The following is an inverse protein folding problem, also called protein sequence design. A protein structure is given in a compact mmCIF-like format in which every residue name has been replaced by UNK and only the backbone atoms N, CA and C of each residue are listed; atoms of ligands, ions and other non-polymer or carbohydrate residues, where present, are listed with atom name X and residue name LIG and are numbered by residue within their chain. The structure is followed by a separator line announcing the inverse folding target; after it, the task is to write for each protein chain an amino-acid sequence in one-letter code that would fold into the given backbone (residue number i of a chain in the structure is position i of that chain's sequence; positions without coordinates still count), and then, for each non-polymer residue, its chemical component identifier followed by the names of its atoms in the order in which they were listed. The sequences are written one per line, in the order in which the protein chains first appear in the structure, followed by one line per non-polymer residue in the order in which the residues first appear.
data_IF_648298716044
#
_entry.id   IF_648298716044
#
_cell.length_a   1.000
_cell.length_b   1.000
_cell.length_c   1.000
_cell.angle_alpha   90.00
_cell.angle_beta   90.00
_cell.angle_gamma   90.00
#
_symmetry.space_group_name_H-M   'P 1'
#
loop_
_entity.id
_entity.type
_entity.pdbx_description
1 polymer ?
#
# COMPACT_ATOMS: atom_id res chain seq x y z
N UNK A 1 21.09 33.49 -45.62
CA UNK A 1 20.21 34.65 -44.90
C UNK A 1 20.12 34.51 -43.64
N UNK A 2 20.74 34.51 -42.80
CA UNK A 2 21.06 35.88 -41.87
C UNK A 2 19.39 36.50 -42.24
N UNK A 3 19.43 37.09 -40.82
CA UNK A 3 18.42 38.04 -39.96
C UNK A 3 18.22 37.17 -38.55
N UNK A 4 18.90 38.40 -37.67
CA UNK A 4 19.03 39.24 -36.74
C UNK A 4 18.15 39.01 -35.46
N UNK A 5 19.03 39.21 -34.22
CA UNK A 5 18.72 39.63 -32.86
C UNK A 5 18.38 40.43 -32.08
N UNK A 6 17.27 40.23 -31.33
CA UNK A 6 16.97 41.07 -30.72
C UNK A 6 16.73 40.91 -29.11
N UNK A 7 17.21 41.85 -28.08
CA UNK A 7 17.89 41.64 -26.78
C UNK A 7 16.64 42.83 -26.09
N UNK A 8 16.02 42.02 -25.60
CA UNK A 8 15.50 43.04 -24.53
C UNK A 8 15.48 42.50 -23.03
N UNK A 9 16.73 43.61 -22.43
CA UNK A 9 17.20 43.59 -20.83
C UNK A 9 15.81 44.33 -20.24
N UNK A 10 15.51 44.04 -19.19
CA UNK A 10 14.73 44.76 -17.79
C UNK A 10 14.96 44.45 -16.62
N UNK A 11 16.00 45.32 -16.35
CA UNK A 11 16.65 45.19 -14.83
C UNK A 11 15.50 46.04 -14.05
N UNK A 12 14.98 45.43 -12.98
CA UNK A 12 14.38 46.08 -11.79
C UNK A 12 15.22 45.64 -10.51
N UNK A 13 15.44 46.64 -10.12
CA UNK A 13 16.86 46.82 -8.72
C UNK A 13 15.63 46.93 -7.76
N UNK A 14 15.25 46.70 -6.83
CA UNK A 14 14.21 46.89 -5.81
C UNK A 14 15.20 47.05 -4.44
N UNK A 15 16.37 48.05 -3.69
CA UNK A 15 16.82 47.55 -2.33
C UNK A 15 15.35 47.67 -1.43
N UNK A 16 15.28 46.65 -0.06
CA UNK A 16 14.50 47.37 0.86
C UNK A 16 14.83 46.46 2.33
N UNK A 17 15.63 46.93 2.99
CA UNK A 17 15.52 46.66 4.46
C UNK A 17 15.87 45.69 5.60
N UNK A 18 16.73 46.04 6.47
CA UNK A 18 16.78 45.00 7.46
C UNK A 18 15.95 44.47 8.70
N UNK A 19 16.27 43.29 9.01
CA UNK A 19 15.49 43.16 10.69
C UNK A 19 16.11 41.80 11.17
N UNK A 20 16.98 42.39 12.08
CA UNK A 20 17.68 41.33 12.96
C UNK A 20 16.15 40.95 14.25
N UNK A 21 16.92 39.61 14.17
CA UNK A 21 15.85 38.90 15.58
C UNK A 21 16.18 37.39 15.83
N UNK A 22 17.29 37.29 16.60
CA UNK A 22 17.61 36.11 16.81
C UNK A 22 16.18 35.67 17.79
N UNK A 23 16.43 33.90 17.93
CA UNK A 23 15.54 33.53 18.74
C UNK A 23 15.18 31.98 18.13
N UNK A 24 15.89 31.23 19.09
CA UNK A 24 16.25 29.60 18.93
C UNK A 24 14.80 29.13 19.28
N UNK A 25 14.54 27.57 18.25
CA UNK A 25 13.77 26.56 18.64
C UNK A 25 12.52 26.18 19.39
N UNK A 26 11.37 25.83 18.46
CA UNK A 26 10.68 24.40 18.95
C UNK A 26 9.68 24.41 17.79
N UNK A 27 9.77 23.93 16.76
CA UNK A 27 8.96 23.60 16.24
C UNK A 27 8.06 21.97 15.85
N UNK A 28 7.23 22.11 17.09
CA UNK A 28 6.33 20.82 17.17
C UNK A 28 5.91 20.76 15.98
N UNK A 29 5.92 19.38 15.16
CA UNK A 29 5.29 18.85 14.16
C UNK A 29 4.23 18.71 14.51
N UNK A 30 2.90 19.23 14.60
CA UNK A 30 1.23 19.33 14.53
C UNK A 30 0.95 18.28 13.36
N UNK A 31 1.33 16.77 13.62
CA UNK A 31 0.90 16.11 12.85
C UNK A 31 -0.92 16.53 13.07
N UNK A 32 -1.25 16.36 12.13
CA UNK A 32 -3.18 16.12 11.84
C UNK A 32 -3.40 14.87 12.00
N UNK A 33 -4.22 14.92 13.37
CA UNK A 33 -4.19 13.09 13.97
C UNK A 33 -5.70 13.02 12.77
N UNK A 34 -5.90 12.58 11.49
CA UNK A 34 -6.95 12.07 10.91
C UNK A 34 -7.13 10.91 11.79
N UNK A 35 -8.87 11.16 12.51
CA UNK A 35 -9.47 10.30 12.62
C UNK A 35 -9.95 9.31 11.76
N UNK A 36 -8.79 8.16 12.12
CA UNK A 36 -9.72 7.13 11.22
C UNK A 36 -10.75 6.27 11.60
N UNK A 37 -11.90 6.31 11.06
CA UNK A 37 -12.73 6.23 10.93
C UNK A 37 -12.86 4.50 10.76
N UNK A 38 -13.33 3.20 11.11
CA UNK A 38 -13.06 2.34 10.03
C UNK A 38 -13.68 2.49 8.89
N UNK A 39 -12.77 1.81 7.93
CA UNK A 39 -13.02 2.27 6.37
C UNK A 39 -14.20 1.47 5.95
N UNK A 40 -15.08 1.43 4.99
CA UNK A 40 -16.30 0.51 4.94
C UNK A 40 -16.14 0.13 3.72
N UNK A 41 -15.07 0.71 2.80
CA UNK A 41 -14.91 0.11 1.43
C UNK A 41 -13.04 0.36 1.35
N UNK A 42 -12.64 -1.01 0.98
CA UNK A 42 -11.12 -0.98 1.43
C UNK A 42 -10.54 -2.08 0.49
N UNK A 43 -9.16 -1.63 0.08
CA UNK A 43 -8.54 -2.98 -0.22
C UNK A 43 -7.02 -3.38 0.14
N UNK A 44 -6.50 -4.02 -0.20
CA UNK A 44 -5.21 -4.61 0.18
C UNK A 44 -4.33 -5.21 -1.14
N UNK A 45 -3.35 -4.34 -1.34
CA UNK A 45 -2.28 -5.10 -2.48
C UNK A 45 -0.74 -5.56 -1.88
N UNK A 46 -1.12 -7.45 -2.52
CA UNK A 46 -0.60 -8.32 -1.97
C UNK A 46 0.28 -7.79 -2.99
N UNK A 47 1.81 -8.14 -2.99
CA UNK A 47 3.04 -8.35 -3.62
C UNK A 47 3.79 -9.82 -3.03
N UNK A 48 4.22 -10.13 -4.26
CA UNK A 48 5.15 -10.96 -3.68
C UNK A 48 6.82 -10.69 -4.87
N UNK A 49 8.07 -10.92 -4.08
CA UNK A 49 9.22 -10.80 -4.82
C UNK A 49 9.98 -11.71 -4.64
N UNK A 50 10.56 -12.47 -5.51
CA UNK A 50 11.50 -13.83 -5.87
C UNK A 50 13.26 -12.77 -5.62
N UNK A 51 13.53 -12.93 -4.69
CA UNK A 51 15.21 -12.23 -4.40
C UNK A 51 16.05 -13.33 -5.14
N UNK A 52 15.83 -14.79 -5.58
CA UNK A 52 16.54 -15.34 -6.93
C UNK A 52 16.67 -14.55 -7.75
N UNK A 53 15.77 -14.66 -8.36
CA UNK A 53 15.76 -14.46 -9.77
C UNK A 53 15.32 -12.83 -10.02
N UNK A 54 15.32 -12.16 -8.98
CA UNK A 54 14.82 -10.61 -9.08
C UNK A 54 13.82 -10.16 -9.80
N UNK A 55 12.66 -11.13 -9.61
CA UNK A 55 11.45 -11.27 -10.05
C UNK A 55 10.13 -10.64 -9.23
N UNK A 56 9.34 -9.39 -9.15
CA UNK A 56 8.28 -9.14 -8.45
C UNK A 56 7.15 -8.82 -9.19
N UNK A 57 5.84 -9.38 -8.65
CA UNK A 57 4.68 -9.32 -9.51
C UNK A 57 3.84 -7.92 -9.21
N UNK A 58 2.84 -7.56 -10.26
CA UNK A 58 2.47 -6.21 -10.56
C UNK A 58 1.82 -5.92 -8.87
N UNK A 59 1.03 -6.74 -8.63
CA UNK A 59 -0.05 -6.56 -7.51
C UNK A 59 -1.07 -7.65 -7.50
N UNK A 60 -1.29 -8.31 -6.47
CA UNK A 60 -2.95 -8.73 -6.56
C UNK A 60 -3.40 -7.83 -5.24
N UNK A 61 -5.31 -8.09 -5.50
CA UNK A 61 -5.81 -6.96 -4.91
C UNK A 61 -6.94 -8.18 -3.97
N UNK A 62 -7.18 -7.77 -2.57
CA UNK A 62 -8.38 -8.46 -1.99
C UNK A 62 -9.16 -7.16 -1.36
N UNK A 63 -10.21 -7.17 -0.87
CA UNK A 63 -10.84 -6.25 -0.15
C UNK A 63 -12.61 -6.97 0.15
N UNK A 64 -13.19 -5.47 0.35
CA UNK A 64 -14.23 -5.56 0.87
C UNK A 64 -15.08 -3.94 -0.28
N UNK A 65 -16.12 -4.53 -0.68
CA UNK A 65 -16.85 -3.22 -1.00
C UNK A 65 -18.30 -3.86 -0.75
N UNK A 66 -19.55 -2.53 -0.80
CA UNK A 66 -20.51 -2.49 -0.04
C UNK A 66 -21.54 -2.55 -0.57
N UNK A 67 -20.99 -2.81 -2.07
CA UNK A 67 -21.78 -3.72 -3.46
C UNK A 67 -22.62 -4.76 -3.67
N UNK A 68 -23.78 -5.49 -3.69
CA UNK A 68 -24.30 -6.87 -3.69
C UNK A 68 -23.50 -7.23 -4.90
N UNK A 69 -23.02 -7.02 -6.26
CA UNK A 69 -22.08 -7.63 -7.31
C UNK A 69 -20.45 -7.56 -6.94
N UNK A 70 -20.13 -7.18 -6.15
CA UNK A 70 -18.66 -6.61 -5.85
C UNK A 70 -17.99 -7.66 -6.37
N UNK A 71 -18.02 -8.75 -6.61
CA UNK A 71 -17.52 -9.76 -6.88
C UNK A 71 -17.07 -10.39 -8.36
N UNK A 72 -18.58 -10.48 -8.84
CA UNK A 72 -18.49 -10.30 -10.55
C UNK A 72 -18.02 -8.99 -11.25
N UNK A 73 -18.25 -7.75 -10.52
CA UNK A 73 -17.77 -6.66 -11.32
C UNK A 73 -16.50 -5.77 -11.35
N UNK A 74 -15.79 -6.32 -9.77
CA UNK A 74 -14.74 -5.72 -9.73
C UNK A 74 -13.39 -6.45 -9.43
N UNK A 75 -13.90 -8.25 -9.66
CA UNK A 75 -12.30 -9.14 -9.51
C UNK A 75 -12.37 -9.30 -10.95
N UNK A 76 -11.01 -9.23 -11.35
CA UNK A 76 -10.14 -9.42 -12.65
C UNK A 76 -9.89 -10.52 -12.99
N UNK A 77 -9.90 -11.25 -14.11
CA UNK A 77 -9.36 -12.37 -14.36
C UNK A 77 -7.85 -12.45 -14.42
N UNK A 78 -7.01 -13.45 -13.92
CA UNK A 78 -5.59 -13.74 -14.08
C UNK A 78 -5.43 -13.86 -15.73
N UNK A 79 -4.20 -13.38 -16.17
CA UNK A 79 -3.71 -13.86 -17.58
C UNK A 79 -3.08 -15.26 -16.77
N UNK A 80 -2.82 -16.01 -17.94
CA UNK A 80 -2.07 -17.40 -17.55
C UNK A 80 -0.54 -17.32 -17.84
N UNK A 81 0.40 -18.19 -17.28
CA UNK A 81 1.50 -17.30 -17.11
C UNK A 81 2.30 -18.02 -18.70
N UNK A 82 2.81 -16.77 -19.05
CA UNK A 82 3.59 -17.48 -20.57
C UNK A 82 4.96 -18.15 -20.07
N UNK A 83 5.25 -18.97 -21.19
CA UNK A 83 5.83 -20.28 -21.28
C UNK A 83 7.36 -19.93 -20.54
N UNK A 84 8.06 -18.70 -20.07
CA UNK A 84 8.96 -18.30 -19.61
C UNK A 84 9.29 -18.34 -17.97
N UNK A 85 10.15 -18.07 -16.97
CA UNK A 85 9.80 -17.61 -15.54
C UNK A 85 9.15 -17.03 -15.60
N UNK A 86 8.49 -17.35 -14.21
CA UNK A 86 6.92 -16.69 -13.95
C UNK A 86 7.28 -16.54 -12.00
N UNK A 87 6.39 -15.51 -11.76
CA UNK A 87 6.47 -15.43 -10.36
C UNK A 87 4.91 -14.74 -10.35
N UNK A 88 3.76 -15.01 -9.77
CA UNK A 88 2.57 -14.83 -9.82
C UNK A 88 1.70 -14.88 -8.29
N UNK A 89 0.84 -14.17 -8.49
CA UNK A 89 -0.15 -13.81 -6.90
C UNK A 89 -1.04 -14.35 -7.76
N UNK A 90 -2.54 -15.10 -7.09
CA UNK A 90 -3.79 -15.16 -7.61
C UNK A 90 -4.63 -16.02 -6.89
N UNK A 91 -5.51 -15.46 -6.94
CA UNK A 91 -6.98 -16.11 -6.15
C UNK A 91 -7.89 -17.03 -7.16
N UNK A 92 -7.68 -18.39 -6.62
CA UNK A 92 -8.27 -19.57 -7.55
C UNK A 92 -9.34 -19.66 -6.92
N UNK A 93 -10.50 -20.23 -7.94
CA UNK A 93 -11.76 -20.15 -7.78
C UNK A 93 -12.66 -19.47 -6.85
N UNK A 94 -12.17 -18.03 -6.24
CA UNK A 94 -13.27 -17.29 -5.56
C UNK A 94 -14.70 -17.59 -5.58
N UNK A 95 -15.49 -17.83 -5.00
CA UNK A 95 -16.98 -18.08 -4.70
C UNK A 95 -17.40 -16.80 -5.72
N UNK A 96 -18.87 -16.98 -5.74
CA UNK A 96 -19.23 -16.59 -6.12
C UNK A 96 -18.93 -15.98 -7.80
N UNK A 97 -17.84 -16.46 -8.24
CA UNK A 97 -17.08 -16.48 -9.84
C UNK A 97 -17.17 -17.76 -10.87
N UNK A 98 -16.92 -17.70 -11.87
CA UNK A 98 -16.37 -18.80 -12.71
C UNK A 98 -15.44 -19.45 -12.43
N UNK A 99 -15.00 -20.53 -12.47
CA UNK A 99 -13.87 -21.39 -12.33
C UNK A 99 -12.62 -21.07 -13.20
N UNK A 100 -11.30 -20.66 -12.56
CA UNK A 100 -10.44 -19.73 -12.61
C UNK A 100 -9.81 -19.02 -12.08
N UNK A 101 -8.48 -18.28 -11.94
CA UNK A 101 -7.58 -17.61 -11.36
C UNK A 101 -7.74 -16.14 -12.04
N UNK A 102 -7.78 -15.34 -10.62
CA UNK A 102 -8.49 -14.23 -10.56
C UNK A 102 -6.91 -13.31 -10.47
N UNK A 103 -7.01 -12.01 -10.63
CA UNK A 103 -5.91 -10.87 -9.78
C UNK A 103 -6.43 -10.48 -8.84
N UNK A 104 -7.33 -10.14 -8.18
CA UNK A 104 -8.63 -9.79 -7.64
C UNK A 104 -9.66 -10.44 -6.85
N UNK A 105 -9.88 -10.19 -5.63
CA UNK A 105 -11.37 -10.63 -4.76
C UNK A 105 -11.34 -10.10 -4.18
N UNK A 106 -13.32 -9.61 -4.58
CA UNK A 106 -13.69 -8.19 -3.62
C UNK A 106 -15.14 -9.04 -3.21
N UNK A 107 -15.42 -9.15 -2.36
CA UNK A 107 -16.99 -9.19 -1.85
C UNK A 107 -16.90 -8.57 -0.39
N UNK A 108 -18.12 -8.54 -0.23
CA UNK A 108 -18.84 -7.54 1.00
C UNK A 108 -18.49 -8.30 2.34
N UNK A 109 -18.26 -8.32 3.21
CA UNK A 109 -17.56 -8.74 4.53
C UNK A 109 -18.22 -8.66 6.09
N UNK A 110 -18.24 -10.11 6.42
CA UNK A 110 -18.93 -9.73 8.28
C UNK A 110 -17.75 -9.40 8.48
N UNK A 111 -18.75 -9.68 10.42
CA UNK A 111 -17.60 -9.43 11.44
C UNK A 111 -16.32 -10.19 11.35
N UNK A 112 -16.24 -11.23 10.78
CA UNK A 112 -14.86 -12.14 10.10
C UNK A 112 -15.07 -12.60 9.15
N UNK A 113 -13.75 -12.76 8.28
CA UNK A 113 -14.14 -13.12 6.73
C UNK A 113 -12.71 -13.81 6.18
N UNK A 114 -12.36 -13.98 5.31
CA UNK A 114 -10.70 -14.63 4.24
C UNK A 114 -11.12 -14.29 3.39
N UNK A 115 -9.91 -13.91 2.34
CA UNK A 115 -9.54 -14.29 1.25
C UNK A 115 -8.56 -15.47 1.09
N UNK A 116 -8.59 -16.62 0.48
CA UNK A 116 -7.40 -17.68 -0.12
C UNK A 116 -6.85 -16.89 -1.41
N UNK A 117 -5.13 -16.62 -1.22
CA UNK A 117 -4.61 -17.10 -2.50
C UNK A 117 -3.69 -17.93 -2.76
N UNK A 118 -2.62 -17.78 -3.74
CA UNK A 118 -1.86 -18.65 -4.11
C UNK A 118 -0.67 -18.17 -4.85
N UNK A 119 0.70 -17.77 -4.21
CA UNK A 119 1.80 -17.50 -4.78
C UNK A 119 2.79 -18.58 -5.77
N UNK A 120 2.59 -17.94 -6.57
CA UNK A 120 2.87 -19.25 -8.14
C UNK A 120 4.40 -18.93 -8.45
N UNK A 121 5.53 -20.03 -8.63
CA UNK A 121 6.63 -19.38 -8.83
C UNK A 121 7.12 -21.01 -10.09
N UNK A 122 7.79 -20.43 -11.19
CA UNK A 122 8.56 -21.51 -11.72
C UNK A 122 9.80 -22.29 -11.48
N UNK A 123 10.20 -21.37 -9.82
CA UNK A 123 11.17 -21.81 -9.66
C UNK A 123 10.86 -22.30 -7.88
N UNK A 124 11.39 -23.26 -8.28
CA UNK A 124 10.43 -24.11 -6.95
C UNK A 124 11.21 -23.71 -5.72
N UNK A 125 12.57 -23.73 -5.45
CA UNK A 125 13.99 -22.85 -5.05
C UNK A 125 13.83 -21.63 -4.50
N UNK A 126 13.05 -20.67 -4.97
CA UNK A 126 13.26 -19.28 -4.51
C UNK A 126 12.73 -18.92 -3.04
N UNK A 127 13.64 -18.22 -3.03
CA UNK A 127 13.46 -17.52 -1.33
C UNK A 127 12.45 -16.33 -1.96
N UNK A 128 11.46 -15.86 -1.35
CA UNK A 128 10.24 -15.52 -1.35
C UNK A 128 10.07 -14.28 -0.54
N UNK A 129 9.85 -12.95 -0.57
CA UNK A 129 9.27 -12.16 0.40
C UNK A 129 7.72 -11.92 -0.05
N UNK A 130 6.93 -11.72 0.90
CA UNK A 130 5.21 -11.53 0.43
C UNK A 130 5.07 -10.45 1.36
N UNK A 131 4.65 -9.24 0.43
CA UNK A 131 4.10 -7.68 1.39
C UNK A 131 2.86 -7.52 0.80
N UNK A 132 2.63 -7.15 1.73
CA UNK A 132 1.23 -6.06 1.42
C UNK A 132 1.61 -4.23 1.77
N UNK A 133 1.06 -3.80 0.57
CA UNK A 133 1.86 -2.25 0.68
C UNK A 133 0.76 -1.48 1.04
N UNK A 134 0.25 -2.11 2.07
CA UNK A 134 -1.03 -1.32 3.02
C UNK A 134 -2.31 -1.39 2.58
N UNK A 135 -3.20 -0.83 4.07
CA UNK A 135 -4.73 -1.01 2.99
C UNK A 135 -5.11 0.56 2.41
N UNK A 136 -6.37 0.27 1.45
CA UNK A 136 -6.27 1.43 0.70
C UNK A 136 -8.15 2.08 0.82
N UNK A 137 -8.08 2.94 1.37
CA UNK A 137 -9.61 3.13 1.76
C UNK A 137 -10.28 3.63 0.76
N UNK A 138 -11.62 3.21 0.05
CA UNK A 138 -12.26 4.07 -1.60
C UNK A 138 -13.03 4.55 -0.82
N UNK A 139 -13.28 5.83 -1.33
CA UNK A 139 -14.41 6.21 -1.61
C UNK A 139 -15.00 6.76 -3.04
N UNK A 140 -16.15 6.13 -2.70
CA UNK A 140 -16.80 6.01 -4.43
C UNK A 140 -17.50 7.73 -5.07
N UNK A 141 -17.57 7.11 -6.28
CA UNK A 141 -17.74 8.31 -7.39
C UNK A 141 -18.16 8.15 -8.51
N UNK A 142 -19.03 8.64 -9.33
CA UNK A 142 -19.09 8.61 -10.62
C UNK A 142 -18.88 9.25 -11.13
N UNK A 143 -18.37 8.22 -12.30
CA UNK A 143 -17.31 9.11 -13.18
C UNK A 143 -18.26 9.81 -14.81
N UNK A 144 -17.90 10.23 -15.54
CA UNK A 144 -18.48 11.12 -16.85
C UNK A 144 -19.13 10.18 -17.69
N UNK A 145 -19.39 8.22 -17.47
CA UNK A 145 -19.69 7.60 -18.29
C UNK A 145 -21.08 7.06 -17.25
N UNK A 146 -20.86 7.64 -16.13
CA UNK A 146 -22.12 7.10 -15.08
C UNK A 146 -22.05 5.95 -14.48
N UNK A 147 -20.35 5.42 -14.40
CA UNK A 147 -20.24 4.10 -14.00
C UNK A 147 -19.40 4.67 -12.29
N UNK A 148 -19.79 3.82 -11.77
CA UNK A 148 -19.05 4.09 -10.10
C UNK A 148 -17.71 3.61 -10.07
N UNK A 149 -16.81 4.32 -9.53
CA UNK A 149 -15.52 4.14 -9.51
C UNK A 149 -15.06 4.52 -8.37
N UNK A 150 -13.81 4.38 -7.92
CA UNK A 150 -13.16 4.58 -6.70
C UNK A 150 -11.96 5.37 -6.64
N UNK A 151 -11.97 6.44 -5.60
CA UNK A 151 -10.62 7.02 -5.37
C UNK A 151 -10.40 5.91 -4.26
N UNK A 152 -8.53 5.97 -4.62
CA UNK A 152 -7.80 5.15 -3.44
C UNK A 152 -7.01 5.95 -2.62
N UNK A 153 -7.30 6.01 -1.24
CA UNK A 153 -6.56 6.41 -0.36
C UNK A 153 -5.23 5.49 0.80
N UNK A 154 -4.33 5.33 0.37
CA UNK A 154 -3.37 4.61 1.25
C UNK A 154 -3.44 4.80 2.78
N UNK A 155 -3.37 3.85 3.62
CA UNK A 155 -3.55 3.92 4.98
C UNK A 155 -3.11 2.92 6.14
N UNK A 156 -1.65 3.58 6.26
CA UNK A 156 -0.55 2.68 6.74
C UNK A 156 -1.14 2.42 8.48
N UNK A 157 -1.99 3.02 8.52
CA UNK A 157 -2.58 3.26 10.43
C UNK A 157 -3.67 2.77 10.76
N UNK A 158 -4.69 2.92 9.49
CA UNK A 158 -6.05 2.00 9.71
C UNK A 158 -5.94 1.35 10.64
N UNK A 159 -7.01 1.21 11.76
CA UNK A 159 -7.22 0.95 12.58
C UNK A 159 -7.54 -0.69 12.51
N UNK A 160 -8.33 -1.09 11.03
CA UNK A 160 -7.90 -2.16 10.57
C UNK A 160 -7.34 -3.57 9.91
N UNK A 161 -5.72 -2.88 10.43
CA UNK A 161 -4.76 -3.86 10.25
C UNK A 161 -4.65 -4.36 10.77
N UNK A 162 -5.17 -3.87 12.12
CA UNK A 162 -4.94 -4.61 13.88
C UNK A 162 -5.83 -5.81 13.57
N UNK A 163 -6.75 -5.85 12.93
CA UNK A 163 -7.83 -7.07 13.24
C UNK A 163 -7.12 -8.08 11.91
N UNK A 164 -6.62 -7.85 11.34
CA UNK A 164 -6.08 -8.78 10.01
C UNK A 164 -4.67 -9.84 10.46
N UNK A 165 -4.60 -10.90 10.06
CA UNK A 165 -3.60 -11.87 9.56
C UNK A 165 -3.25 -12.69 8.34
N UNK A 166 -2.11 -12.59 8.10
CA UNK A 166 -2.00 -13.57 6.95
C UNK A 166 -1.23 -15.09 7.50
N UNK A 167 -2.12 -16.10 6.65
CA UNK A 167 -1.85 -17.58 7.01
C UNK A 167 -1.13 -18.11 6.08
N UNK A 168 0.12 -18.78 6.40
CA UNK A 168 0.92 -19.66 5.63
C UNK A 168 0.17 -21.13 5.92
N UNK A 169 -0.68 -21.25 4.48
CA UNK A 169 -1.44 -22.85 5.03
C UNK A 169 -0.89 -23.78 4.88
N UNK A 170 0.33 -23.59 4.44
CA UNK A 170 1.19 -25.16 4.49
C UNK A 170 2.00 -25.29 5.78
N UNK A 171 2.09 -24.21 6.87
CA UNK A 171 3.26 -24.31 7.94
C UNK A 171 2.16 -23.90 8.89
N UNK A 172 0.57 -23.08 8.58
CA UNK A 172 0.18 -22.96 9.18
C UNK A 172 0.38 -22.13 10.81
N UNK A 173 1.29 -20.89 9.77
CA UNK A 173 2.17 -19.86 10.70
C UNK A 173 0.94 -18.78 10.58
N UNK A 174 0.75 -18.27 11.59
CA UNK A 174 0.18 -16.74 11.65
C UNK A 174 0.81 -15.77 11.70
N UNK A 175 1.21 -15.08 10.74
CA UNK A 175 1.51 -13.71 10.13
C UNK A 175 0.71 -12.43 10.87
N UNK A 176 1.07 -11.55 11.54
CA UNK A 176 0.45 -10.61 11.75
C UNK A 176 0.39 -8.99 10.75
N UNK A 177 -0.19 -8.84 10.80
CA UNK A 177 -0.35 -7.47 9.46
C UNK A 177 0.36 -6.42 10.17
N UNK A 178 0.49 -6.24 11.18
CA UNK A 178 1.19 -5.27 11.69
C UNK A 178 2.14 -6.08 12.88
N UNK A 179 3.51 -5.43 12.77
CA UNK A 179 4.65 -5.58 13.62
C UNK A 179 5.55 -4.56 14.40
N UNK A 180 5.55 -4.41 15.26
CA UNK A 180 6.20 -2.98 15.92
C UNK A 180 5.38 -1.76 15.56
N UNK A 181 3.69 -1.80 15.32
CA UNK A 181 3.16 -0.59 14.92
C UNK A 181 2.95 -0.09 13.08
N UNK A 182 4.18 -0.89 12.19
CA UNK A 182 4.57 -1.11 11.11
C UNK A 182 4.24 -2.27 10.80
N UNK A 183 3.32 -1.76 9.24
CA UNK A 183 3.33 -3.15 7.79
C UNK A 183 4.59 -4.22 7.84
N UNK A 184 4.35 -5.65 8.53
CA UNK A 184 4.96 -6.62 8.57
C UNK A 184 5.00 -7.03 6.99
N UNK A 185 5.96 -8.03 6.62
CA UNK A 185 6.65 -8.73 5.84
C UNK A 185 6.67 -9.88 5.92
N UNK A 186 6.92 -10.96 5.05
CA UNK A 186 6.76 -12.24 5.25
C UNK A 186 7.64 -13.29 4.11
N UNK A 187 8.80 -13.72 4.65
CA UNK A 187 10.03 -14.66 4.24
C UNK A 187 9.64 -15.76 4.26
N UNK A 188 9.58 -16.67 3.29
CA UNK A 188 9.23 -17.56 3.19
C UNK A 188 10.14 -18.51 2.00
N UNK A 189 10.57 -19.84 1.86
CA UNK A 189 11.14 -20.47 1.16
C UNK A 189 10.08 -21.27 0.09
N UNK A 190 10.19 -21.39 -1.10
CA UNK A 190 9.17 -22.21 -1.87
C UNK A 190 9.15 -23.67 -1.55
N UNK A 191 10.35 -24.18 -0.96
CA UNK A 191 10.41 -25.61 -0.35
C UNK A 191 10.18 -26.82 -0.98
N UNK A 192 10.26 -26.57 -2.65
CA UNK A 192 10.31 -27.84 -3.61
C UNK A 192 8.58 -27.63 -4.40
N UNK A 193 8.25 -26.82 -4.41
CA UNK A 193 6.85 -26.25 -5.05
C UNK A 193 6.83 -25.32 -5.58
N UNK A 194 6.08 -25.82 -6.91
CA UNK A 194 5.95 -24.07 -7.50
C UNK A 194 4.42 -23.14 -7.02
N UNK A 195 3.72 -23.38 -6.39
CA UNK A 195 2.83 -23.28 -5.75
C UNK A 195 2.56 -23.01 -4.07
N UNK A 196 2.25 -21.67 -3.64
CA UNK A 196 2.32 -21.89 -1.96
C UNK A 196 1.26 -21.19 -1.79
N UNK A 197 0.47 -21.85 -1.10
CA UNK A 197 -1.20 -20.90 -0.68
C UNK A 197 -1.07 -20.12 0.69
N UNK A 198 -1.64 -19.00 1.08
CA UNK A 198 -2.00 -18.42 2.17
C UNK A 198 -3.42 -18.01 2.21
N UNK A 199 -3.74 -17.66 3.24
CA UNK A 199 -5.11 -17.17 3.94
C UNK A 199 -5.01 -15.66 4.35
N UNK A 200 -5.65 -14.74 4.36
CA UNK A 200 -5.77 -13.30 4.53
C UNK A 200 -6.93 -13.59 5.04
N UNK A 201 -6.67 -13.42 6.74
CA UNK A 201 -7.72 -13.24 7.82
C UNK A 201 -8.31 -11.82 8.22
N UNK A 202 -9.87 -11.30 8.15
CA UNK A 202 -10.23 -10.57 8.79
C UNK A 202 -10.59 -10.75 9.96
N UNK A 203 -10.25 -10.81 11.21
CA UNK A 203 -11.07 -11.17 12.70
C UNK A 203 -12.02 -10.24 13.26
N UNK A 204 -12.61 -10.85 13.90
CA UNK A 204 -13.88 -10.03 14.95
C UNK A 204 -13.31 -9.11 16.01
N UNK A 205 -11.73 -9.47 16.59
CA UNK A 205 -11.44 -9.24 17.73
C UNK A 205 -9.76 -8.50 17.37
N UNK A 206 -9.06 -7.77 17.99
CA UNK A 206 -7.63 -7.22 17.34
C UNK A 206 -7.26 -8.55 17.74
N UNK A 207 -6.04 -8.86 16.61
CA UNK A 207 -4.94 -9.52 16.32
C UNK A 207 -3.72 -9.13 17.55
N UNK A 208 -3.52 -9.69 19.04
CA UNK A 208 -2.40 -9.59 19.86
C UNK A 208 -0.93 -9.68 18.39
N UNK A 209 -0.64 -8.61 18.96
CA UNK A 209 0.99 -8.34 18.85
C UNK A 209 1.91 -9.66 19.15
N UNK A 210 2.49 -10.24 18.81
CA UNK A 210 3.20 -10.84 19.15
C UNK A 210 4.48 -10.50 20.33
N UNK A 211 4.17 -11.69 21.18
CA UNK A 211 5.39 -11.00 22.57
C UNK A 211 6.84 -10.32 21.93
N UNK A 212 7.29 -9.44 22.20
CA UNK A 212 8.65 -9.21 21.70
C UNK A 212 9.66 -10.61 22.20
N UNK A 213 9.88 -11.42 20.98
CA UNK A 213 10.60 -12.27 21.00
C UNK A 213 11.90 -11.75 21.73
N UNK A 214 12.69 -12.33 22.58
CA UNK A 214 13.51 -12.25 23.20
C UNK A 214 14.75 -12.98 22.40
N UNK A 215 15.73 -12.10 21.90
CA UNK A 215 16.26 -12.52 20.30
C UNK A 215 17.14 -13.47 19.96
N UNK A 216 16.54 -14.99 19.59
CA UNK A 216 17.01 -15.76 19.23
C UNK A 216 16.77 -16.78 18.60
N UNK A 217 14.97 -16.46 18.10
CA UNK A 217 14.61 -16.50 16.56
C UNK A 217 15.11 -16.36 15.75
N UNK A 218 15.81 -17.23 14.97
CA UNK A 218 16.52 -17.11 13.44
C UNK A 218 16.19 -16.09 12.33
N UNK A 219 15.33 -14.61 12.94
CA UNK A 219 15.15 -13.75 12.19
C UNK A 219 16.56 -12.43 11.43
N UNK A 220 17.42 -13.13 11.51
CA UNK A 220 18.73 -11.91 11.46
C UNK A 220 19.87 -12.07 10.95
N UNK A 221 19.79 -13.25 9.55
CA UNK A 221 20.61 -13.60 8.62
C UNK A 221 20.14 -13.40 7.17
N UNK A 222 19.03 -13.50 6.86
CA UNK A 222 18.12 -13.39 5.40
C UNK A 222 17.95 -11.47 5.77
N UNK A 223 17.12 -11.16 6.52
CA UNK A 223 16.94 -9.72 6.30
C UNK A 223 17.89 -8.84 6.64
N UNK A 224 19.11 -8.96 7.21
CA UNK A 224 20.05 -8.15 7.23
C UNK A 224 21.23 -8.24 5.79
N UNK A 225 20.40 -9.49 5.20
CA UNK A 225 21.44 -9.44 3.50
C UNK A 225 20.63 -8.25 2.57
N UNK A 226 19.21 -8.70 2.71
CA UNK A 226 18.28 -7.88 2.12
C UNK A 226 17.94 -6.33 2.36
N UNK A 227 18.15 -6.06 3.61
CA UNK A 227 18.18 -4.57 3.64
C UNK A 227 19.18 -4.07 3.24
N UNK A 228 20.98 -4.81 3.46
CA UNK A 228 21.77 -4.09 2.65
C UNK A 228 21.91 -3.90 1.01
N UNK A 229 21.48 -4.92 0.47
CA UNK A 229 20.73 -4.84 -1.21
C UNK A 229 19.84 -3.45 -1.25
N UNK A 230 19.01 -3.01 -0.56
CA UNK A 230 18.03 -2.27 -0.67
C UNK A 230 18.63 -1.04 -0.40
N UNK A 231 19.44 -0.94 0.76
CA UNK A 231 19.95 0.65 0.96
C UNK A 231 20.73 1.05 0.36
N UNK A 232 21.86 0.22 -0.73
CA UNK A 232 22.54 0.16 -1.80
C UNK A 232 22.16 0.77 -3.55
N UNK A 233 20.64 0.25 -3.29
CA UNK A 233 19.87 0.71 -4.65
C UNK A 233 19.08 2.28 -4.70
N UNK A 234 18.98 2.48 -3.24
CA UNK A 234 18.08 4.29 -3.29
C UNK A 234 19.28 5.28 -3.03
N UNK A 235 20.94 4.57 -2.38
CA UNK A 235 21.82 5.91 -2.77
C UNK A 235 22.23 6.29 -4.10
N UNK A 236 21.73 6.02 -5.01
CA UNK A 236 22.01 6.59 -6.61
C UNK A 236 20.84 7.27 -7.34
N UNK A 237 19.61 7.75 -6.28
CA UNK A 237 18.99 8.40 -7.07
C UNK A 237 19.12 10.09 -6.47
N UNK A 238 19.27 10.97 -7.27
CA UNK A 238 19.76 12.38 -6.83
C UNK A 238 18.28 13.32 -6.36
N UNK A 239 18.03 14.05 -5.26
CA UNK A 239 17.30 14.95 -4.63
C UNK A 239 17.17 16.14 -5.46
N UNK A 240 15.82 16.36 -6.30
CA UNK A 240 15.72 17.72 -6.69
C UNK A 240 14.69 18.47 -6.16
N UNK A 241 15.03 19.42 -5.83
CA UNK A 241 14.45 20.69 -4.97
C UNK A 241 13.17 20.93 -5.06
N UNK A 242 11.76 21.24 -4.71
CA UNK A 242 10.67 21.70 -4.99
C UNK A 242 10.23 22.71 -4.29
N UNK A 243 10.33 24.26 -4.56
CA UNK A 243 10.23 25.17 -3.91
C UNK A 243 8.57 25.15 -3.45
N UNK A 244 8.07 25.87 -2.49
CA UNK A 244 6.43 25.37 -2.20
C UNK A 244 6.11 27.30 -1.65
N UNK A 245 4.84 27.55 -2.29
CA UNK A 245 4.46 29.22 -2.03
C UNK A 245 3.48 29.16 -0.76
N UNK A 246 3.36 29.68 0.46
CA UNK A 246 3.12 30.18 1.44
C UNK A 246 1.81 30.40 1.23
N UNK A 247 0.51 29.59 1.60
CA UNK A 247 -1.02 30.47 1.52
C UNK A 247 -1.51 30.96 2.64
N UNK A 248 -2.05 31.63 3.65
CA UNK A 248 -2.67 32.71 4.50
C UNK A 248 -3.08 31.83 5.03
N UNK A 249 -2.81 31.65 6.47
CA UNK A 249 -3.31 30.66 8.02
C UNK A 249 -5.11 30.93 7.97
N UNK A 250 -5.52 29.97 8.25
CA UNK A 250 -7.09 30.39 8.81
C UNK A 250 -6.71 30.47 10.35
N UNK A 251 -8.00 31.38 10.67
CA UNK A 251 -8.22 32.29 11.92
C UNK A 251 -9.47 30.67 12.79
N UNK A 252 -8.74 30.22 13.65
CA UNK A 252 -9.49 29.14 14.36
C UNK A 252 -10.23 29.81 15.54
N UNK A 253 -10.02 30.80 15.79
CA UNK A 253 -11.01 31.62 16.81
C UNK A 253 -12.89 31.89 16.27
N UNK A 254 -12.92 31.35 15.27
CA UNK A 254 -14.20 31.50 14.54
C UNK A 254 -14.64 29.62 14.35
N UNK A 255 -15.67 30.05 14.18
CA UNK A 255 -16.35 28.15 13.85
C UNK A 255 -16.69 28.66 11.99
N UNK A 256 -15.98 27.58 11.61
CA UNK A 256 -16.14 27.27 9.96
C UNK A 256 -17.78 28.06 9.59
N UNK A 257 -17.82 28.85 8.81
CA UNK A 257 -19.50 29.19 7.98
C UNK A 257 -19.50 27.97 6.89
N UNK A 258 -20.37 27.33 7.22
CA UNK A 258 -21.16 26.02 5.98
C UNK A 258 -21.35 27.36 4.83
N UNK A 259 -21.20 27.54 3.48
CA UNK A 259 -22.36 27.75 2.49
C UNK A 259 -23.43 26.07 2.07
N UNK A 260 -24.44 26.73 2.49
CA UNK A 260 -24.63 25.17 1.65
C UNK A 260 -25.53 25.70 0.32
N UNK A 261 -24.91 24.94 -0.46
CA UNK A 261 -25.30 25.21 -2.13
C UNK A 261 -26.95 24.66 -2.08
N UNK A 262 -27.50 25.53 -2.50
CA UNK A 262 -28.76 24.59 -3.16
C UNK A 262 -29.09 24.37 -4.19
N UNK A 263 -29.65 23.15 -3.60
CA UNK A 263 -30.02 22.22 -5.64
C UNK A 263 -31.00 23.27 -6.48
#
# INVERSE_FOLDING_TARGET
MKHIIILILSLWIWTGCSGEGTGTNDVALNKVAAVEVAAQEWNIRIIAEDTTNNMKTAGAQLGQLSIENAQSEHSLKGLAPFTASFLDVVFKNPTGLAVGEYKSDFHTTTSSDGWEFTVKSSDSSADMILSWRGLYVLSPYIDEQGRERYHEYRSMTNPLLSYMTLIDVSTNTEIPTLLNGTVNEYVFNMDGATERTFRWVLHSNVVPAPAPLNSTMKYSKQMKSLEIKALRKDAKSTPTKLKIKRVKALDMTKPPIFKVLAR
#
